data_IF_786397996528
#
_entry.id   IF_786397996528
#
_cell.length_a   1.000
_cell.length_b   1.000
_cell.length_c   1.000
_cell.angle_alpha   90.00
_cell.angle_beta   90.00
_cell.angle_gamma   90.00
#
_symmetry.space_group_name_H-M   'P 1'
#
loop_
_entity.id
_entity.type
_entity.pdbx_description
1 polymer ?
#
# COMPACT_ATOMS: atom_id res chain seq x y z
N UNK A 1 4.13 -24.91 10.52
CA UNK A 1 4.20 -25.33 8.83
C UNK A 1 3.39 -24.19 8.56
N UNK A 2 4.83 -22.51 8.02
CA UNK A 2 4.12 -21.49 7.30
C UNK A 2 4.07 -21.73 5.86
N UNK A 3 2.85 -21.95 5.71
CA UNK A 3 1.92 -22.42 4.24
C UNK A 3 2.33 -21.09 3.41
N UNK A 4 3.82 -21.22 2.30
CA UNK A 4 3.85 -20.21 1.34
C UNK A 4 2.51 -20.32 0.54
N UNK A 5 1.73 -19.17 0.56
CA UNK A 5 0.85 -19.13 -0.79
C UNK A 5 1.47 -18.61 -1.83
N UNK A 6 0.94 -19.14 -2.48
CA UNK A 6 2.18 -18.64 -3.82
C UNK A 6 0.70 -17.80 -4.60
N UNK A 7 0.88 -16.38 -4.71
CA UNK A 7 0.16 -15.54 -5.18
C UNK A 7 0.21 -16.27 -6.43
N UNK A 8 -1.06 -15.78 -7.31
CA UNK A 8 -1.55 -16.15 -8.32
C UNK A 8 -0.77 -14.74 -9.55
N UNK A 9 -0.07 -15.07 -10.13
CA UNK A 9 0.83 -14.61 -11.36
C UNK A 9 0.31 -13.21 -12.17
N UNK A 10 -0.82 -12.79 -11.56
CA UNK A 10 -1.85 -11.85 -12.74
C UNK A 10 -2.18 -10.94 -11.80
N UNK A 11 -2.15 -11.03 -10.38
CA UNK A 11 -2.68 -9.44 -9.74
C UNK A 11 -2.47 -8.57 -10.33
N UNK A 12 -3.14 -7.50 -10.66
CA UNK A 12 -2.66 -6.46 -10.98
C UNK A 12 -2.69 -5.15 -10.06
N UNK A 13 -1.28 -4.99 -9.73
CA UNK A 13 -0.88 -4.00 -8.40
C UNK A 13 -1.92 -2.58 -8.77
N UNK A 14 -2.15 -2.28 -8.01
CA UNK A 14 -3.21 -0.54 -8.45
C UNK A 14 -1.94 -0.22 -7.98
N UNK A 15 -1.44 1.11 -8.61
CA UNK A 15 -0.71 2.06 -8.42
C UNK A 15 -1.19 3.48 -8.07
N UNK A 16 -1.72 3.02 -6.32
CA UNK A 16 -2.54 4.20 -5.69
C UNK A 16 -1.93 3.75 -4.14
N UNK A 17 -1.77 5.07 -3.38
CA UNK A 17 -1.34 5.26 -2.04
C UNK A 17 -3.30 4.79 -1.13
N UNK A 18 -2.80 3.51 -0.02
CA UNK A 18 -3.50 3.32 0.46
C UNK A 18 -4.11 4.02 1.69
N UNK A 19 -3.40 4.94 2.00
CA UNK A 19 -3.96 6.21 3.07
C UNK A 19 -4.88 7.42 2.23
N UNK A 20 -4.17 7.57 1.00
CA UNK A 20 -4.57 9.13 0.38
C UNK A 20 -5.08 8.92 -0.79
N UNK A 21 -4.92 7.59 -1.48
CA UNK A 21 -5.70 7.49 -3.02
C UNK A 21 -4.68 7.95 -4.03
N UNK A 22 -4.06 8.95 -3.71
CA UNK A 22 -3.11 9.51 -4.58
C UNK A 22 -2.22 8.50 -5.79
N UNK A 23 -2.42 9.03 -7.09
CA UNK A 23 -1.24 8.24 -7.91
C UNK A 23 -0.20 8.11 -7.25
N UNK A 24 0.63 6.86 -7.17
CA UNK A 24 2.00 6.33 -7.27
C UNK A 24 2.39 5.81 -8.71
N UNK A 25 1.79 6.32 -9.68
CA UNK A 25 2.63 5.37 -11.13
C UNK A 25 3.59 5.53 -10.79
N UNK A 26 4.82 5.03 -11.78
CA UNK A 26 6.17 5.28 -12.21
C UNK A 26 6.27 6.70 -12.95
N UNK A 27 7.02 7.55 -12.37
CA UNK A 27 7.36 8.75 -13.15
C UNK A 27 6.22 9.85 -11.76
N UNK A 28 5.73 9.75 -11.27
CA UNK A 28 5.18 10.73 -10.44
C UNK A 28 5.63 10.94 -9.24
N UNK A 29 6.63 10.90 -8.53
CA UNK A 29 7.81 11.32 -7.72
C UNK A 29 6.94 11.01 -6.57
N UNK A 30 6.09 9.97 -6.16
CA UNK A 30 5.78 10.03 -5.03
C UNK A 30 6.03 8.42 -4.34
N UNK A 31 7.09 7.94 -4.14
CA UNK A 31 7.60 6.76 -3.84
C UNK A 31 8.69 6.58 -2.51
N UNK A 32 8.41 6.15 -1.53
CA UNK A 32 9.89 6.31 -0.57
C UNK A 32 10.65 4.82 -1.19
N UNK A 33 9.61 3.48 -1.71
CA UNK A 33 10.02 2.64 -2.36
C UNK A 33 9.12 1.29 -3.00
N UNK A 34 9.65 0.60 -3.92
CA UNK A 34 8.53 0.39 -4.67
C UNK A 34 7.78 -1.10 -3.53
N UNK A 35 7.87 -1.14 -2.60
CA UNK A 35 7.12 -2.20 -2.60
C UNK A 35 5.88 -2.32 -1.36
N UNK A 36 5.13 -2.60 -2.58
CA UNK A 36 3.91 -2.96 -2.03
C UNK A 36 3.33 -3.01 -0.82
N UNK A 37 2.19 -2.49 0.09
CA UNK A 37 1.58 -3.17 0.91
C UNK A 37 1.55 -4.05 1.43
N UNK A 38 2.21 -4.92 2.58
CA UNK A 38 1.79 -6.37 1.94
C UNK A 38 0.60 -6.65 3.45
N UNK A 39 -0.37 -5.83 4.05
CA UNK A 39 -1.33 -5.63 4.51
C UNK A 39 -2.32 -5.82 3.00
N UNK A 40 -3.23 -7.31 3.66
CA UNK A 40 -4.64 -7.44 2.92
C UNK A 40 -5.76 -6.34 2.93
N UNK A 41 -6.47 -6.45 1.82
CA UNK A 41 -7.48 -6.32 2.17
C UNK A 41 -8.10 -5.64 3.18
N UNK A 42 -8.71 -6.40 3.94
CA UNK A 42 -9.15 -7.07 5.30
C UNK A 42 -8.72 -6.42 6.88
N UNK A 43 -7.08 -6.33 6.42
CA UNK A 43 -6.10 -5.40 7.85
C UNK A 43 -6.32 -4.44 7.73
N UNK A 44 -6.13 -3.60 6.11
CA UNK A 44 -6.23 -2.61 5.78
C UNK A 44 -7.54 -1.51 6.14
N UNK A 45 -8.23 -2.15 6.00
CA UNK A 45 -10.19 -1.71 6.68
C UNK A 45 -10.20 -1.47 7.92
N UNK A 46 -9.44 -2.47 8.45
CA UNK A 46 -9.29 -2.78 10.38
C UNK A 46 -8.48 -1.50 10.89
N UNK A 47 -7.44 -1.12 10.09
CA UNK A 47 -6.61 0.00 10.29
C UNK A 47 -6.89 1.26 9.85
N UNK A 48 -8.57 1.56 9.52
CA UNK A 48 -9.18 2.67 9.19
C UNK A 48 -8.36 3.45 8.18
N UNK A 49 -7.94 2.40 7.22
CA UNK A 49 -7.38 3.17 5.65
C UNK A 49 -8.40 3.60 4.95
N UNK A 50 -8.68 4.95 4.16
CA UNK A 50 -9.39 5.48 3.63
C UNK A 50 -9.23 5.27 2.09
N UNK A 51 -8.57 4.48 1.75
CA UNK A 51 -8.12 3.89 0.36
C UNK A 51 -7.76 2.47 0.49
N UNK A 52 -8.00 1.47 1.06
CA UNK A 52 -7.66 0.62 1.43
C UNK A 52 -7.99 -0.50 0.20
N UNK A 53 -7.86 -0.22 -1.31
CA UNK A 53 -7.79 -0.95 -1.96
C UNK A 53 -6.60 -0.53 -3.28
N UNK A 54 -6.07 0.79 -2.95
CA UNK A 54 -4.48 1.09 -2.95
C UNK A 54 -3.66 0.34 -2.70
N UNK A 55 -2.37 -0.44 -3.50
CA UNK A 55 -1.17 -1.29 -2.96
C UNK A 55 -0.28 -0.69 -2.54
N UNK A 56 0.18 0.82 -2.21
CA UNK A 56 1.32 1.42 -1.75
C UNK A 56 1.08 2.12 -0.92
N UNK A 57 2.19 2.92 -0.28
CA UNK A 57 2.14 3.91 0.84
C UNK A 57 2.96 5.08 0.12
N UNK A 58 2.48 6.41 -0.37
CA UNK A 58 2.94 7.35 -0.80
C UNK A 58 4.07 8.25 0.04
N UNK A 59 5.47 8.45 -0.23
CA UNK A 59 6.28 8.88 0.77
C UNK A 59 5.68 10.03 1.44
N UNK A 60 4.55 10.99 1.46
CA UNK A 60 3.82 11.80 1.91
C UNK A 60 3.09 11.24 3.90
N UNK A 61 2.26 9.72 3.26
CA UNK A 61 1.84 8.87 4.02
C UNK A 61 2.91 7.98 5.12
N UNK A 62 3.81 7.41 4.39
CA UNK A 62 5.24 7.32 5.27
C UNK A 62 5.54 7.88 5.86
N UNK A 63 6.29 9.47 5.29
CA UNK A 63 6.40 10.39 6.32
C UNK A 63 5.91 10.65 7.73
N UNK A 64 4.25 10.64 7.31
CA UNK A 64 3.89 11.47 8.47
C UNK A 64 3.48 10.05 9.60
N UNK A 65 3.77 8.38 9.13
CA UNK A 65 3.48 8.07 9.97
C UNK A 65 3.93 7.84 11.37
N UNK A 66 5.06 8.18 11.65
CA UNK A 66 5.78 8.52 12.49
C UNK A 66 5.38 9.90 13.84
N UNK A 67 4.98 10.48 13.27
CA UNK A 67 4.41 12.02 13.71
C UNK A 67 3.36 11.76 14.69
N UNK A 68 2.79 10.51 14.99
CA UNK A 68 1.78 10.49 16.15
C UNK A 68 2.11 9.30 16.79
N UNK A 69 3.29 8.43 17.29
CA UNK A 69 3.49 7.73 18.77
C UNK A 69 4.18 8.26 19.83
#
# INVERSE_FOLDING_TARGET
>A
MYQHQEKNKNEIINQFCNHCGRSVKLGSGMFVNRIPDMNDLITRISNKRKFPKGDFVCIECDEHSERNQ
#
